data_IF_959297648984
#
_entry.id   IF_959297648984
#
_cell.length_a   1.000
_cell.length_b   1.000
_cell.length_c   1.000
_cell.angle_alpha   90.00
_cell.angle_beta   90.00
_cell.angle_gamma   90.00
#
_symmetry.space_group_name_H-M   'P 1'
#
loop_
_entity.id
_entity.type
_entity.pdbx_description
1 polymer ?
#
# COMPACT_ATOMS: atom_id res chain seq x y z
N UNK A 1 0.35 4.15 29.33
CA UNK A 1 1.09 4.52 28.40
C UNK A 1 0.17 4.42 26.98
N UNK A 2 0.48 4.52 25.72
CA UNK A 2 -0.36 4.94 24.76
C UNK A 2 -0.37 3.04 24.00
N UNK A 3 -1.64 2.71 23.17
CA UNK A 3 -1.55 1.44 23.19
C UNK A 3 -0.45 1.19 22.06
N UNK A 4 -0.06 1.92 20.80
CA UNK A 4 0.93 2.09 19.99
C UNK A 4 2.69 1.71 20.78
N UNK A 5 2.69 2.26 22.22
CA UNK A 5 4.02 2.03 22.49
C UNK A 5 4.07 0.38 22.98
N UNK A 6 3.03 -0.05 23.48
CA UNK A 6 3.17 -1.33 24.01
C UNK A 6 2.99 -2.10 22.80
N UNK A 7 2.29 -1.95 22.00
CA UNK A 7 2.74 -2.98 20.81
C UNK A 7 3.89 -2.71 20.18
N UNK A 8 4.70 -1.73 20.33
CA UNK A 8 6.08 -1.59 19.76
C UNK A 8 6.83 -2.47 20.66
N UNK A 9 6.73 -2.26 21.95
CA UNK A 9 7.56 -2.94 22.60
C UNK A 9 7.46 -4.93 22.53
N UNK A 10 5.58 -4.46 22.21
CA UNK A 10 5.85 -5.97 21.87
C UNK A 10 6.70 -6.93 20.55
N UNK A 11 6.58 -6.36 19.68
CA UNK A 11 7.39 -6.50 18.76
C UNK A 11 8.29 -6.33 18.69
N UNK A 12 9.55 -5.72 19.90
CA UNK A 12 10.36 -5.42 19.91
C UNK A 12 11.21 -6.98 20.95
N UNK A 13 10.25 -7.74 21.54
CA UNK A 13 10.33 -9.09 22.24
C UNK A 13 10.41 -10.21 21.60
N UNK A 14 9.89 -9.71 20.16
CA UNK A 14 10.01 -10.93 19.45
C UNK A 14 11.06 -11.82 18.83
N UNK A 15 10.94 -13.02 18.80
CA UNK A 15 12.09 -13.80 18.43
C UNK A 15 12.21 -13.63 16.71
N UNK A 16 13.40 -14.00 16.33
CA UNK A 16 13.73 -13.56 14.96
C UNK A 16 12.62 -14.48 13.75
N UNK A 17 12.39 -15.34 14.40
CA UNK A 17 11.34 -16.48 13.75
C UNK A 17 10.14 -15.71 13.58
N UNK A 18 9.69 -14.94 14.88
CA UNK A 18 8.22 -14.73 14.99
C UNK A 18 8.07 -13.29 14.60
N UNK A 19 9.17 -12.96 14.12
CA UNK A 19 9.59 -11.21 13.76
C UNK A 19 9.24 -11.41 12.23
N UNK A 20 10.08 -12.85 11.57
CA UNK A 20 9.70 -12.77 10.14
C UNK A 20 8.21 -13.51 9.73
N UNK A 21 7.83 -13.84 10.62
CA UNK A 21 6.20 -14.31 10.58
C UNK A 21 5.25 -13.28 10.85
N UNK A 22 5.31 -11.91 11.62
CA UNK A 22 4.57 -11.13 11.76
C UNK A 22 5.10 -10.02 9.94
N UNK A 23 6.09 -9.43 9.75
CA UNK A 23 6.72 -8.71 8.74
C UNK A 23 5.75 -9.39 7.54
N UNK A 24 5.90 -11.01 7.28
CA UNK A 24 5.26 -11.52 6.43
C UNK A 24 3.61 -11.33 6.23
N UNK A 25 3.32 -11.00 7.57
CA UNK A 25 1.96 -11.30 7.67
C UNK A 25 1.23 -9.52 7.47
N UNK A 26 2.04 -8.72 8.27
CA UNK A 26 1.83 -7.17 8.22
C UNK A 26 1.89 -6.85 6.58
N UNK A 27 2.65 -7.00 6.22
CA UNK A 27 3.07 -7.08 4.71
C UNK A 27 1.84 -7.21 3.85
N UNK A 28 0.81 -8.35 4.16
CA UNK A 28 0.01 -8.63 3.33
C UNK A 28 -1.48 -8.02 4.19
N UNK A 29 -1.32 -7.30 5.29
CA UNK A 29 -2.51 -6.84 6.31
C UNK A 29 -2.34 -5.09 5.18
N UNK A 30 -0.89 -4.55 5.55
CA UNK A 30 -0.99 -3.31 4.42
C UNK A 30 -1.29 -3.54 3.21
N UNK A 31 -0.79 -4.43 2.78
CA UNK A 31 -1.28 -4.10 0.98
C UNK A 31 -3.00 -4.42 0.69
N UNK A 32 -3.97 -5.01 1.69
CA UNK A 32 -5.10 -4.90 1.74
C UNK A 32 -5.40 -3.71 2.05
N UNK A 33 -5.17 -2.83 3.00
CA UNK A 33 -5.56 -1.61 3.31
C UNK A 33 -5.26 -0.45 2.02
N UNK A 34 -4.25 -0.52 1.62
CA UNK A 34 -3.82 -0.13 0.61
C UNK A 34 -4.23 -0.33 -0.69
N UNK A 35 -5.32 -1.80 -0.87
CA UNK A 35 -5.53 -2.24 -2.02
C UNK A 35 -7.33 -1.47 -1.86
N UNK A 36 -8.18 -1.45 -0.08
CA UNK A 36 -9.39 -0.64 -0.18
C UNK A 36 -9.04 1.44 -0.31
N UNK A 37 -7.79 2.12 -0.05
CA UNK A 37 -7.44 2.96 -0.30
C UNK A 37 -7.38 3.30 -1.70
N UNK A 38 -6.82 2.41 -2.80
CA UNK A 38 -6.75 2.74 -4.10
C UNK A 38 -8.14 2.47 -4.64
N UNK A 39 -9.02 1.35 -4.20
CA UNK A 39 -10.65 1.54 -4.96
C UNK A 39 -11.70 2.81 -4.65
N UNK A 40 -11.01 3.33 -3.34
CA UNK A 40 -11.73 4.40 -2.92
C UNK A 40 -11.54 5.74 -3.89
N UNK A 41 -9.93 5.76 -3.81
CA UNK A 41 -9.61 6.55 -4.50
C UNK A 41 -9.74 6.72 -5.99
N UNK A 42 -9.88 5.59 -6.57
CA UNK A 42 -10.34 5.65 -7.91
C UNK A 42 -11.68 5.95 -7.93
N UNK A 43 -12.41 5.00 -7.36
CA UNK A 43 -14.22 5.50 -7.41
C UNK A 43 -14.60 7.00 -6.65
N UNK A 44 -14.32 7.73 -6.06
CA UNK A 44 -13.93 9.35 -5.71
C UNK A 44 -13.61 10.14 -6.90
N UNK A 45 -13.07 9.42 -7.96
CA UNK A 45 -12.18 10.31 -9.00
C UNK A 45 -11.02 11.19 -9.19
N UNK A 46 -10.24 10.88 -7.83
CA UNK A 46 -9.34 11.53 -7.03
C UNK A 46 -7.94 10.85 -8.37
N UNK A 47 -7.42 9.69 -8.89
CA UNK A 47 -6.96 9.48 -9.66
C UNK A 47 -7.18 9.35 -11.09
N UNK A 48 -8.67 10.18 -11.57
CA UNK A 48 -8.80 10.67 -13.30
C UNK A 48 -7.94 11.61 -13.72
N UNK A 49 -7.30 12.24 -12.90
CA UNK A 49 -6.36 13.24 -13.73
C UNK A 49 -4.76 12.40 -14.17
N UNK A 50 -4.27 11.38 -13.21
CA UNK A 50 -3.20 10.78 -13.78
C UNK A 50 -3.33 9.57 -14.60
N UNK A 51 -4.71 9.27 -14.49
CA UNK A 51 -5.30 8.76 -15.84
C UNK A 51 -5.59 8.76 -17.18
N UNK A 52 -5.98 10.45 -17.09
CA UNK A 52 -5.69 11.12 -18.50
C UNK A 52 -4.70 11.58 -18.74
N UNK A 53 -3.92 11.72 -17.68
CA UNK A 53 -2.16 12.06 -18.49
C UNK A 53 -1.27 11.00 -18.87
N UNK A 54 -1.79 10.00 -18.41
CA UNK A 54 -1.54 8.48 -18.62
C UNK A 54 -1.69 8.23 -20.62
N UNK A 55 -3.92 8.35 -20.34
CA UNK A 55 -3.65 8.47 -21.72
C UNK A 55 -3.34 9.32 -22.57
N UNK A 56 -3.26 10.36 -22.52
CA UNK A 56 -2.40 10.94 -23.07
C UNK A 56 -1.24 11.03 -23.66
N UNK A 57 -0.18 10.91 -22.69
CA UNK A 57 1.17 10.69 -23.03
C UNK A 57 1.04 8.78 -24.05
N UNK A 58 0.32 7.76 -23.75
CA UNK A 58 0.30 6.53 -24.54
C UNK A 58 -0.22 7.13 -25.91
N UNK A 59 -1.33 8.01 -25.95
CA UNK A 59 -1.64 8.33 -27.69
C UNK A 59 -0.37 9.49 -28.14
N UNK A 60 0.24 9.85 -27.56
CA UNK A 60 1.29 10.84 -27.93
C UNK A 60 2.62 9.94 -28.24
N UNK A 61 2.50 8.76 -28.62
CA UNK A 61 3.38 7.60 -28.79
C UNK A 61 4.75 7.88 -27.30
N UNK A 62 4.52 8.43 -26.11
CA UNK A 62 5.03 8.79 -25.39
C UNK A 62 5.56 7.78 -24.36
N UNK A 63 4.58 6.73 -24.44
CA UNK A 63 4.14 5.33 -23.21
C UNK A 63 4.09 3.78 -24.24
N UNK A 64 4.38 3.12 -24.05
CA UNK A 64 3.85 1.72 -24.83
C UNK A 64 3.38 0.69 -23.19
N UNK A 65 3.23 -0.22 -24.20
CA UNK A 65 2.74 -1.51 -23.46
C UNK A 65 4.05 -1.91 -22.94
N UNK A 66 3.25 -3.20 -21.85
CA UNK A 66 4.70 -3.66 -21.00
C UNK A 66 5.26 -4.93 -22.09
#
# INVERSE_FOLDING_TARGET
MSEIKEIEEAVKKLSEEDLRKFRAWFASYDADIWDKQVEYDAASGKLNEMANEALSEYKEGKAREL
#
